data_IF_890026967326
#
_entry.id   IF_890026967326
#
_cell.length_a   1.000
_cell.length_b   1.000
_cell.length_c   1.000
_cell.angle_alpha   90.00
_cell.angle_beta   90.00
_cell.angle_gamma   90.00
#
_symmetry.space_group_name_H-M   'P 1'
#
loop_
_entity.id
_entity.type
_entity.pdbx_description
1 polymer ?
#
# COMPACT_ATOMS: atom_id res chain seq x y z
N UNK A 1 5.22 24.59 -2.39
CA UNK A 1 4.95 22.98 -1.81
C UNK A 1 6.26 22.41 -2.39
N UNK A 2 6.98 21.76 -1.97
CA UNK A 2 8.43 20.87 -2.49
C UNK A 2 7.87 19.47 -3.05
N UNK A 3 8.76 19.09 -3.85
CA UNK A 3 8.70 18.03 -4.92
C UNK A 3 8.54 16.91 -4.19
N UNK A 4 7.40 16.12 -4.06
CA UNK A 4 7.10 15.10 -3.01
C UNK A 4 7.25 14.05 -4.13
N UNK A 5 8.55 13.61 -4.57
CA UNK A 5 8.77 12.35 -5.09
C UNK A 5 8.67 11.51 -3.85
N UNK A 6 7.89 10.09 -4.17
CA UNK A 6 7.84 9.14 -3.31
C UNK A 6 8.55 8.47 -2.75
N UNK A 7 10.23 8.39 -3.07
CA UNK A 7 11.51 7.77 -2.60
C UNK A 7 11.34 8.62 -1.20
N UNK A 8 11.16 10.18 -1.48
CA UNK A 8 11.44 11.04 -0.97
C UNK A 8 10.68 11.00 0.58
N UNK A 9 9.22 10.89 0.16
CA UNK A 9 8.23 10.82 1.39
C UNK A 9 8.70 10.00 2.12
N UNK A 10 9.18 8.91 1.52
CA UNK A 10 9.70 7.61 2.54
C UNK A 10 10.83 6.84 3.14
N UNK A 11 11.78 7.86 2.23
CA UNK A 11 13.52 7.76 2.30
C UNK A 11 14.16 7.96 3.66
N UNK A 12 15.09 8.12 4.06
CA UNK A 12 15.62 7.93 5.10
C UNK A 12 17.08 8.49 5.17
N UNK A 13 18.20 8.78 6.56
CA UNK A 13 19.02 9.05 6.40
C UNK A 13 19.83 8.33 7.48
N UNK A 14 21.15 8.23 7.44
CA UNK A 14 21.89 7.96 8.80
C UNK A 14 21.63 9.03 9.97
N UNK A 15 22.03 7.73 11.11
CA UNK A 15 22.13 8.39 12.44
C UNK A 15 23.57 8.11 12.53
N UNK A 16 23.78 8.49 14.00
CA UNK A 16 25.05 7.65 14.78
C UNK A 16 25.35 6.41 14.83
N UNK A 17 23.61 5.89 15.33
CA UNK A 17 23.56 4.59 15.53
C UNK A 17 23.02 3.95 14.00
N UNK A 18 24.15 2.73 14.08
CA UNK A 18 24.47 2.49 12.20
C UNK A 18 22.50 1.56 11.93
N UNK A 19 21.83 1.39 12.95
CA UNK A 19 20.68 0.48 13.33
C UNK A 19 19.47 1.60 13.35
N UNK A 20 19.78 2.72 13.55
CA UNK A 20 18.89 3.86 13.72
C UNK A 20 18.47 4.64 12.59
N UNK A 21 17.69 4.78 11.70
CA UNK A 21 17.29 5.47 10.50
C UNK A 21 16.24 6.70 10.67
N UNK A 22 16.90 7.79 10.28
CA UNK A 22 15.26 9.19 10.18
C UNK A 22 14.95 9.42 9.15
N UNK A 23 13.55 9.39 8.96
CA UNK A 23 12.96 10.13 7.71
C UNK A 23 13.65 11.73 7.27
N UNK A 24 13.94 11.57 6.28
CA UNK A 24 14.16 12.74 5.64
C UNK A 24 13.08 13.72 4.93
N UNK A 25 11.68 13.29 5.13
CA UNK A 25 10.51 13.95 4.93
C UNK A 25 9.82 13.64 5.82
N UNK A 26 8.41 14.91 6.08
CA UNK A 26 7.47 14.65 7.02
C UNK A 26 6.35 13.97 6.23
N UNK A 27 5.51 13.06 6.86
CA UNK A 27 4.74 11.95 6.06
C UNK A 27 3.53 12.55 5.89
N UNK A 28 2.76 12.36 4.99
CA UNK A 28 1.89 12.60 3.81
C UNK A 28 0.20 12.24 4.63
N UNK A 29 -0.80 12.94 4.91
CA UNK A 29 -2.08 12.32 5.23
C UNK A 29 -2.86 11.89 3.84
N UNK A 30 -3.24 10.74 3.96
CA UNK A 30 -4.42 10.18 3.26
C UNK A 30 -5.51 8.69 3.77
N UNK A 31 -6.58 9.20 3.15
CA UNK A 31 -7.82 8.13 3.98
C UNK A 31 -8.21 8.86 5.51
N UNK A 32 -7.82 9.90 6.11
CA UNK A 32 -8.64 10.15 7.36
C UNK A 32 -9.04 11.44 7.29
N UNK A 33 -10.12 12.22 8.04
CA UNK A 33 -10.68 13.48 8.46
C UNK A 33 -9.87 14.42 9.25
N UNK A 34 -8.81 13.48 10.40
CA UNK A 34 -7.89 13.65 11.28
C UNK A 34 -6.54 13.79 10.66
N UNK A 35 -5.85 14.82 11.64
CA UNK A 35 -4.66 15.66 10.98
C UNK A 35 -3.66 14.16 11.33
N UNK A 36 -3.65 12.75 10.61
CA UNK A 36 -2.97 11.57 11.12
C UNK A 36 -2.54 11.45 9.92
N UNK A 37 -1.09 10.96 9.92
CA UNK A 37 -0.22 10.36 8.93
C UNK A 37 -0.51 9.10 8.37
N UNK A 38 -0.67 9.24 6.71
CA UNK A 38 -1.06 7.93 6.60
C UNK A 38 -0.26 6.62 6.65
N UNK A 39 -0.57 5.40 7.16
CA UNK A 39 -0.10 4.10 7.39
C UNK A 39 1.08 3.94 6.93
N UNK A 40 1.00 3.68 5.23
CA UNK A 40 1.65 3.44 4.18
C UNK A 40 3.05 4.24 4.06
N UNK A 41 2.99 5.38 4.72
CA UNK A 41 4.23 6.26 4.89
C UNK A 41 5.14 5.60 6.27
N UNK A 42 4.64 5.01 7.21
CA UNK A 42 5.80 4.32 8.36
C UNK A 42 6.04 3.58 7.80
N UNK A 43 5.15 2.52 7.00
CA UNK A 43 5.57 1.05 6.27
C UNK A 43 6.47 1.22 5.55
N UNK A 44 6.41 2.19 4.33
CA UNK A 44 7.74 1.96 3.24
C UNK A 44 8.98 2.31 4.30
N UNK A 45 8.27 3.93 5.09
CA UNK A 45 10.10 4.47 5.80
C UNK A 45 10.66 3.08 6.65
N UNK A 46 9.65 2.41 7.00
CA UNK A 46 10.12 0.95 8.04
C UNK A 46 10.86 0.07 6.98
N UNK A 47 10.56 -0.03 5.83
CA UNK A 47 10.97 -1.09 4.76
C UNK A 47 11.91 -0.65 4.13
N UNK A 48 12.24 0.84 4.09
CA UNK A 48 13.70 1.06 3.50
C UNK A 48 14.87 1.06 4.47
N UNK A 49 14.23 1.37 5.79
CA UNK A 49 15.24 1.11 7.09
C UNK A 49 15.86 -0.12 6.69
N UNK A 50 15.16 -1.17 7.16
CA UNK A 50 15.88 -2.51 6.96
C UNK A 50 16.32 -2.83 5.64
N UNK A 51 16.03 -2.29 4.76
CA UNK A 51 16.82 -2.25 3.44
C UNK A 51 17.94 -2.04 3.31
N UNK A 52 18.40 -0.84 4.36
CA UNK A 52 19.77 -0.53 4.38
C UNK A 52 20.60 -1.26 5.53
N UNK A 53 20.18 -2.05 5.94
CA UNK A 53 21.07 -3.47 6.64
C UNK A 53 21.16 -4.61 6.14
N UNK A 54 20.58 -4.55 5.29
CA UNK A 54 20.94 -6.57 4.35
C UNK A 54 22.39 -5.95 3.57
N UNK A 55 22.88 -7.38 3.83
CA UNK A 55 23.70 -7.51 3.13
C UNK A 55 23.71 -7.48 1.15
N UNK A 56 24.61 -6.39 0.44
CA UNK A 56 24.47 -6.34 -1.05
C UNK A 56 24.67 -8.26 -1.43
N UNK A 57 25.45 -9.07 -0.97
CA UNK A 57 26.32 -10.17 -1.39
C UNK A 57 24.95 -11.15 -2.18
N UNK A 58 24.38 -11.05 -1.51
CA UNK A 58 22.97 -11.98 -1.96
C UNK A 58 22.00 -11.32 -2.93
N UNK A 59 21.29 -12.15 -3.62
CA UNK A 59 19.95 -11.60 -4.46
C UNK A 59 18.74 -11.85 -3.35
N UNK A 60 18.79 -11.29 -2.48
CA UNK A 60 17.24 -11.33 -1.35
C UNK A 60 16.42 -10.69 -2.20
N UNK A 61 15.02 -11.39 -2.03
CA UNK A 61 13.78 -10.59 -2.05
C UNK A 61 12.50 -11.25 -1.16
N UNK A 62 11.64 -10.05 -0.78
CA UNK A 62 10.87 -9.78 0.29
C UNK A 62 10.10 -11.12 0.02
N UNK A 63 9.37 -11.94 0.88
CA UNK A 63 8.06 -12.78 1.17
C UNK A 63 6.98 -12.03 1.91
N UNK A 64 6.98 -11.68 2.87
CA UNK A 64 6.72 -11.53 3.98
C UNK A 64 6.90 -9.92 4.63
N UNK A 65 5.79 -9.19 4.92
CA UNK A 65 6.14 -8.22 5.97
C UNK A 65 4.48 -8.01 6.75
N UNK A 66 4.85 -8.05 7.99
CA UNK A 66 4.02 -8.18 9.00
C UNK A 66 3.84 -6.27 10.12
N UNK A 67 2.91 -6.80 10.33
CA UNK A 67 3.25 -5.49 11.12
C UNK A 67 2.17 -4.68 12.07
N UNK A 68 2.27 -4.12 12.87
CA UNK A 68 1.15 -3.70 13.91
C UNK A 68 1.08 -2.18 14.08
N UNK A 69 -0.19 -1.50 13.98
CA UNK A 69 0.15 0.06 14.28
C UNK A 69 -0.10 0.64 15.56
N UNK A 70 0.42 1.29 16.36
CA UNK A 70 0.94 1.07 17.74
C UNK A 70 -0.32 2.46 18.27
N UNK A 71 -0.07 3.40 17.22
CA UNK A 71 -1.40 4.39 17.35
C UNK A 71 -1.25 5.72 16.41
N UNK A 72 -1.90 6.75 16.69
CA UNK A 72 -1.71 7.48 15.07
C UNK A 72 -0.19 8.38 15.17
N UNK A 73 0.06 8.40 14.08
CA UNK A 73 1.68 9.49 13.90
C UNK A 73 0.86 10.76 13.36
N UNK A 74 2.30 11.90 13.78
CA UNK A 74 2.48 12.89 13.29
C UNK A 74 2.59 13.45 11.93
N UNK A 75 1.32 14.71 11.33
CA UNK A 75 2.48 15.00 10.32
C UNK A 75 3.08 16.17 10.62
N UNK A 76 3.57 16.41 11.48
CA UNK A 76 4.87 17.53 11.98
C UNK A 76 6.22 17.11 12.45
N UNK A 77 6.16 15.76 12.23
CA UNK A 77 7.33 14.69 13.21
C UNK A 77 8.13 13.74 11.98
N UNK A 78 9.47 13.96 11.41
CA UNK A 78 9.80 12.57 10.77
C UNK A 78 9.59 11.34 11.67
N UNK A 79 9.44 10.18 10.62
CA UNK A 79 9.75 8.62 11.51
C UNK A 79 10.99 8.83 11.88
N UNK A 80 11.41 8.06 13.09
CA UNK A 80 12.99 7.25 13.43
C UNK A 80 12.39 5.66 13.09
N UNK A 81 12.85 5.49 12.77
CA UNK A 81 13.41 3.87 12.83
C UNK A 81 14.48 2.91 13.02
N UNK A 82 14.22 2.06 14.24
CA UNK A 82 15.06 1.27 14.98
C UNK A 82 14.84 -0.16 14.65
N UNK A 83 16.10 -0.71 13.84
CA UNK A 83 16.28 -1.71 13.11
C UNK A 83 16.82 -2.58 13.97
N UNK A 84 16.28 -3.98 13.87
CA UNK A 84 16.79 -5.18 15.00
C UNK A 84 17.08 -6.13 13.75
N UNK A 85 18.18 -6.37 13.83
CA UNK A 85 18.45 -7.93 12.79
C UNK A 85 17.84 -9.24 13.86
N UNK A 86 16.94 -10.23 13.39
CA UNK A 86 16.11 -11.44 14.23
C UNK A 86 16.97 -12.33 13.27
N UNK A 87 17.43 -12.77 11.96
CA UNK A 87 18.04 -14.01 11.69
C UNK A 87 18.89 -12.88 10.54
N UNK A 88 20.03 -13.78 10.00
CA UNK A 88 20.81 -13.48 9.27
C UNK A 88 21.74 -14.65 8.90
N UNK A 89 21.15 -15.77 7.46
CA UNK A 89 21.46 -16.64 6.84
C UNK A 89 21.87 -16.77 5.72
N UNK A 90 22.47 -17.54 5.29
CA UNK A 90 22.91 -17.49 3.28
C UNK A 90 21.47 -17.91 3.06
N UNK A 91 20.36 -18.09 3.55
CA UNK A 91 18.80 -18.52 2.83
C UNK A 91 17.76 -17.52 3.20
N UNK A 92 17.40 -17.10 4.51
CA UNK A 92 16.71 -16.20 5.10
C UNK A 92 17.41 -15.01 5.59
N UNK A 93 16.74 -13.77 5.90
CA UNK A 93 17.25 -12.49 6.39
C UNK A 93 15.88 -12.32 7.14
N UNK A 94 15.72 -11.84 8.43
CA UNK A 94 14.83 -11.39 9.35
C UNK A 94 14.87 -10.14 9.58
N UNK A 95 14.41 -8.83 9.47
CA UNK A 95 14.25 -7.57 10.39
C UNK A 95 12.94 -6.99 11.34
N UNK A 96 13.32 -6.78 12.47
CA UNK A 96 12.12 -6.15 13.44
C UNK A 96 12.16 -4.27 13.07
N UNK A 97 11.71 -3.67 12.89
CA UNK A 97 11.74 -2.70 12.80
C UNK A 97 10.37 -1.86 13.81
N UNK A 98 10.93 -0.76 14.64
CA UNK A 98 10.11 -0.14 15.43
C UNK A 98 10.15 1.07 15.03
N UNK A 99 9.57 1.66 14.63
CA UNK A 99 9.07 3.14 14.00
C UNK A 99 8.13 4.04 15.17
N UNK A 100 8.84 4.85 15.34
CA UNK A 100 9.20 6.17 16.46
C UNK A 100 8.58 7.31 15.72
N UNK A 101 8.09 8.61 16.72
CA UNK A 101 8.08 9.61 16.49
C UNK A 101 8.62 10.67 17.67
N UNK A 102 9.15 11.80 17.73
CA UNK A 102 9.13 12.60 18.86
C UNK A 102 8.02 13.44 19.15
N UNK A 103 7.55 13.24 20.70
CA UNK A 103 6.38 14.03 20.86
C UNK A 103 6.71 15.14 21.33
N UNK A 104 5.47 16.02 21.22
CA UNK A 104 5.43 17.62 21.74
C UNK A 104 6.69 17.22 23.76
N UNK A 105 6.43 16.50 23.85
CA UNK A 105 7.65 16.31 25.40
C UNK A 105 8.80 15.67 24.92
N UNK A 106 9.54 15.84 23.64
CA UNK A 106 10.76 15.15 23.39
C UNK A 106 10.87 13.34 23.28
N UNK A 107 9.68 12.76 23.74
CA UNK A 107 10.14 11.54 24.22
C UNK A 107 10.06 10.99 22.71
N UNK A 108 10.51 9.76 22.44
CA UNK A 108 10.07 8.77 21.30
C UNK A 108 9.26 8.29 21.80
N UNK A 109 8.23 8.34 20.99
CA UNK A 109 6.98 7.35 21.01
C UNK A 109 6.83 6.22 19.65
N UNK A 110 6.92 5.06 19.90
CA UNK A 110 6.64 3.96 19.08
C UNK A 110 4.75 4.53 17.89
N UNK A 111 4.59 3.93 17.10
CA UNK A 111 3.85 4.36 16.22
C UNK A 111 3.09 3.12 15.00
N UNK A 112 4.53 2.15 15.09
CA UNK A 112 3.90 0.81 14.21
C UNK A 112 5.47 0.11 14.62
N UNK A 113 5.21 -1.58 14.67
CA UNK A 113 6.49 -2.47 14.55
C UNK A 113 6.13 -3.16 13.45
N UNK A 114 6.99 -3.47 12.93
CA UNK A 114 6.65 -3.76 11.53
C UNK A 114 8.37 -5.44 11.31
N UNK A 115 7.74 -6.54 10.81
CA UNK A 115 9.04 -7.15 10.86
C UNK A 115 9.34 -7.47 8.97
N UNK A 116 10.65 -7.48 8.66
CA UNK A 116 10.04 -7.59 6.76
C UNK A 116 11.21 -9.13 6.41
N UNK A 117 10.74 -9.55 6.14
CA UNK A 117 11.53 -10.92 6.01
C UNK A 117 11.76 -11.34 4.33
N UNK A 118 12.73 -11.87 3.91
CA UNK A 118 13.46 -11.94 3.14
C UNK A 118 14.17 -12.83 2.43
N UNK A 119 13.83 -13.75 1.58
CA UNK A 119 14.38 -15.27 0.85
C UNK A 119 15.80 -14.87 0.04
N UNK A 120 16.62 -15.55 -0.34
CA UNK A 120 17.49 -15.96 -1.17
C UNK A 120 16.67 -16.29 -2.20
N UNK A 121 17.39 -16.01 -3.38
CA UNK A 121 16.10 -15.71 -4.94
C UNK A 121 17.18 -15.92 -6.16
N UNK A 122 18.11 -17.12 -5.94
CA UNK A 122 19.18 -17.09 -7.08
C UNK A 122 18.49 -17.08 -8.57
N UNK A 123 17.48 -17.77 -8.93
CA UNK A 123 16.37 -17.72 -9.86
C UNK A 123 15.50 -16.77 -10.37
N UNK A 124 15.47 -15.41 -9.60
CA UNK A 124 15.29 -13.89 -9.89
C UNK A 124 16.29 -13.41 -10.27
N UNK A 125 17.17 -14.09 -10.63
CA UNK A 125 18.08 -12.68 -11.29
C UNK A 125 18.25 -12.49 -12.72
N UNK A 126 18.42 -11.43 -13.11
CA UNK A 126 18.18 -10.81 -14.71
C UNK A 126 18.40 -11.86 -15.81
N UNK A 127 19.49 -12.78 -15.30
CA UNK A 127 20.44 -13.59 -16.25
C UNK A 127 19.14 -14.63 -16.27
N UNK A 128 19.17 -15.31 -15.23
CA UNK A 128 18.31 -16.31 -15.23
C UNK A 128 16.83 -15.73 -15.79
N UNK A 129 16.14 -15.09 -15.32
CA UNK A 129 14.84 -13.75 -15.95
C UNK A 129 14.86 -14.17 -17.42
N UNK A 130 16.54 -13.50 -18.23
CA UNK A 130 16.44 -13.86 -19.41
C UNK A 130 16.55 -15.23 -19.74
N UNK A 131 17.21 -15.87 -19.69
CA UNK A 131 16.94 -17.37 -19.57
C UNK A 131 15.87 -17.99 -19.51
N UNK A 132 14.48 -17.99 -18.37
CA UNK A 132 13.15 -18.33 -18.43
C UNK A 132 12.13 -17.93 -19.65
N UNK A 133 12.58 -16.40 -20.21
CA UNK A 133 12.21 -15.48 -20.86
C UNK A 133 12.64 -16.81 -22.69
N UNK A 134 13.28 -16.82 -22.84
CA UNK A 134 14.30 -17.68 -23.78
C UNK A 134 13.62 -18.85 -24.02
N UNK A 135 13.41 -19.40 -22.70
CA UNK A 135 12.36 -21.22 -22.95
C UNK A 135 11.20 -20.59 -22.66
N UNK A 136 10.92 -19.92 -22.80
CA UNK A 136 9.32 -19.22 -22.62
C UNK A 136 8.46 -19.76 -21.85
N UNK A 137 9.43 -20.26 -20.71
CA UNK A 137 8.88 -20.38 -19.03
C UNK A 137 8.60 -19.01 -18.69
N UNK A 138 7.24 -19.55 -17.45
CA UNK A 138 6.87 -18.81 -16.48
C UNK A 138 8.40 -18.91 -15.19
N UNK A 139 9.13 -17.45 -15.32
CA UNK A 139 10.16 -17.28 -14.08
C UNK A 139 9.66 -18.18 -12.93
N UNK A 140 8.67 -17.99 -12.30
CA UNK A 140 8.34 -18.86 -10.58
C UNK A 140 7.94 -19.98 -10.79
N UNK A 141 7.90 -20.69 -12.35
CA UNK A 141 7.87 -22.01 -12.54
C UNK A 141 9.19 -22.82 -12.42
N UNK A 142 9.94 -21.96 -13.38
CA UNK A 142 11.43 -22.36 -13.03
C UNK A 142 11.82 -22.77 -12.04
N UNK A 143 12.63 -24.74 -11.58
CA UNK A 143 12.80 -25.06 -10.24
C UNK A 143 11.79 -25.15 -9.57
N UNK A 144 10.24 -24.57 -9.53
CA UNK A 144 9.50 -24.97 -8.49
C UNK A 144 8.48 -26.00 -8.23
N UNK A 145 8.07 -26.67 -7.19
CA UNK A 145 7.23 -27.86 -6.92
C UNK A 145 6.22 -27.66 -7.74
N UNK A 146 5.68 -26.53 -7.31
CA UNK A 146 4.14 -26.31 -7.44
C UNK A 146 3.82 -24.64 -8.28
N UNK A 147 3.15 -24.78 -8.85
CA UNK A 147 2.95 -23.10 -9.56
C UNK A 147 1.55 -22.86 -9.61
N UNK A 148 1.03 -22.55 -8.92
CA UNK A 148 -0.98 -22.15 -9.26
C UNK A 148 -0.96 -21.03 -8.24
N UNK A 149 -1.98 -19.59 -9.43
CA UNK A 149 -2.67 -18.42 -8.56
C UNK A 149 -3.62 -18.31 -9.23
N UNK A 150 -4.85 -17.94 -8.37
CA UNK A 150 -5.93 -17.28 -8.88
C UNK A 150 -6.06 -16.21 -9.66
N UNK A 151 -6.67 -15.95 -10.69
CA UNK A 151 -6.41 -14.75 -11.80
C UNK A 151 -7.44 -13.80 -10.91
N UNK A 152 -8.03 -12.64 -11.44
CA UNK A 152 -7.91 -11.47 -10.95
C UNK A 152 -9.81 -11.75 -11.86
N UNK A 153 -10.84 -10.90 -10.92
CA UNK A 153 -12.07 -11.38 -11.36
C UNK A 153 -12.95 -9.97 -12.30
N UNK A 154 -11.81 -9.18 -12.71
CA UNK A 154 -11.68 -8.00 -13.47
C UNK A 154 -10.62 -7.83 -14.49
N UNK A 155 -10.32 -8.83 -14.98
CA UNK A 155 -9.14 -8.60 -16.31
C UNK A 155 -9.62 -7.79 -16.67
N UNK A 156 -8.67 -6.63 -17.34
CA UNK A 156 -8.65 -5.24 -18.14
C UNK A 156 -7.69 -5.50 -19.64
N UNK A 157 -7.93 -5.61 -20.80
CA UNK A 157 -6.99 -6.03 -22.15
C UNK A 157 -6.61 -4.80 -22.29
N UNK A 158 -7.14 -3.59 -21.91
CA UNK A 158 -7.03 -2.55 -22.17
C UNK A 158 -6.92 -1.30 -21.10
N UNK A 159 -6.09 -1.05 -20.28
CA UNK A 159 -5.54 -0.23 -18.92
C UNK A 159 -6.09 1.21 -19.50
N UNK A 160 -5.11 1.63 -20.42
CA UNK A 160 -5.49 2.92 -21.29
C UNK A 160 -6.32 3.24 -21.23
N UNK A 161 -7.52 2.61 -21.83
CA UNK A 161 -9.03 3.18 -22.47
C UNK A 161 -9.57 3.19 -21.02
N UNK A 162 -9.37 3.19 -20.01
CA UNK A 162 -10.13 3.14 -18.77
C UNK A 162 -10.00 4.99 -18.31
N UNK A 163 -10.96 4.79 -18.16
CA UNK A 163 -11.12 6.31 -17.50
C UNK A 163 -10.60 7.03 -16.55
N UNK A 164 -9.84 7.97 -16.57
CA UNK A 164 -8.68 8.29 -14.89
C UNK A 164 -9.80 9.08 -14.07
N UNK A 165 -9.48 9.16 -12.63
CA UNK A 165 -9.69 9.43 -11.41
C UNK A 165 -10.92 10.84 -11.87
N UNK A 166 -9.81 11.68 -12.37
CA UNK A 166 -10.15 13.49 -12.47
C UNK A 166 -11.60 13.45 -13.48
N UNK A 167 -10.85 12.82 -14.73
CA UNK A 167 -12.63 12.61 -15.71
C UNK A 167 -13.39 11.67 -15.60
N UNK A 168 -13.39 11.22 -14.49
CA UNK A 168 -14.62 9.88 -14.16
C UNK A 168 -15.33 11.53 -13.21
N UNK A 169 -14.36 11.88 -12.09
CA UNK A 169 -15.28 13.39 -11.40
C UNK A 169 -15.94 14.20 -12.10
N UNK A 170 -15.49 14.82 -13.08
CA UNK A 170 -15.62 15.79 -14.08
C UNK A 170 -17.32 15.35 -14.58
N UNK A 171 -17.26 14.23 -14.99
CA UNK A 171 -18.50 13.35 -16.03
C UNK A 171 -19.53 12.97 -15.13
N UNK A 172 -19.35 13.19 -13.59
CA UNK A 172 -20.57 12.92 -12.88
C UNK A 172 -21.35 14.23 -12.23
N UNK A 173 -20.35 15.48 -12.09
CA UNK A 173 -20.56 16.81 -12.39
C UNK A 173 -21.37 16.80 -13.13
N UNK A 174 -20.82 16.66 -14.31
CA UNK A 174 -21.66 17.23 -15.49
C UNK A 174 -22.97 16.73 -15.50
N UNK A 175 -23.08 15.76 -15.33
CA UNK A 175 -24.43 14.80 -15.20
C UNK A 175 -25.46 15.23 -14.02
N UNK A 176 -24.90 16.06 -12.87
CA UNK A 176 -25.68 16.17 -11.64
C UNK A 176 -25.73 15.37 -10.97
N UNK A 177 -25.13 14.23 -10.46
CA UNK A 177 -24.57 13.18 -10.15
C UNK A 177 -24.02 13.32 -8.61
N UNK A 178 -23.16 14.29 -8.69
CA UNK A 178 -22.13 14.84 -7.35
C UNK A 178 -22.05 15.96 -7.24
N UNK A 179 -22.12 16.52 -6.10
CA UNK A 179 -22.53 18.56 -5.64
C UNK A 179 -20.65 18.46 -5.62
N UNK A 180 -20.26 19.77 -6.24
CA UNK A 180 -19.15 20.05 -6.05
C UNK A 180 -18.32 20.08 -4.57
N UNK A 181 -19.31 20.22 -3.51
CA UNK A 181 -18.66 20.31 -2.23
C UNK A 181 -18.35 18.94 -1.78
N UNK A 182 -19.16 18.05 -2.37
CA UNK A 182 -18.73 16.49 -2.07
C UNK A 182 -17.46 16.22 -2.71
N UNK A 183 -17.52 16.79 -3.81
CA UNK A 183 -15.81 16.29 -4.84
C UNK A 183 -14.32 16.90 -4.41
N UNK A 184 -14.66 18.28 -3.65
CA UNK A 184 -13.86 18.94 -2.62
C UNK A 184 -13.32 18.08 -1.29
N UNK A 185 -14.40 17.12 -0.51
CA UNK A 185 -13.91 16.64 0.46
C UNK A 185 -12.79 15.20 -0.23
N UNK A 186 -13.45 14.78 -1.27
CA UNK A 186 -13.35 13.45 -1.47
C UNK A 186 -11.60 13.73 -2.47
N UNK A 187 -11.66 14.86 -3.04
CA UNK A 187 -9.85 14.98 -3.97
C UNK A 187 -8.85 15.25 -2.63
N UNK A 188 -9.42 16.03 -1.42
CA UNK A 188 -8.97 16.51 0.01
C UNK A 188 -8.18 15.06 0.54
N UNK A 189 -9.26 14.04 0.30
CA UNK A 189 -9.02 13.02 1.47
C UNK A 189 -8.06 12.04 0.24
N UNK A 190 -7.66 12.07 -1.19
CA UNK A 190 -7.18 11.60 -2.39
C UNK A 190 -6.07 12.17 -2.15
N UNK A 191 -5.61 12.94 -1.97
CA UNK A 191 -4.88 14.21 -2.40
C UNK A 191 -3.15 13.57 -2.49
N UNK A 192 -2.89 12.93 -1.43
CA UNK A 192 -1.60 11.89 -1.24
C UNK A 192 -1.45 10.62 -2.58
N UNK A 193 -2.66 10.33 -2.35
CA UNK A 193 -2.73 9.20 -3.27
C UNK A 193 -2.47 9.13 -4.58
N UNK A 194 -3.49 10.58 -5.06
CA UNK A 194 -3.19 11.37 -6.50
C UNK A 194 -1.65 11.68 -6.56
N UNK A 195 -0.82 12.42 -5.57
CA UNK A 195 0.41 12.48 -5.74
C UNK A 195 1.44 10.96 -6.29
N UNK A 196 1.18 10.30 -5.42
CA UNK A 196 2.19 9.39 -5.42
C UNK A 196 1.73 8.10 -6.61
N UNK A 197 0.42 8.45 -7.06
CA UNK A 197 -0.08 7.42 -8.15
C UNK A 197 -1.11 7.86 -9.04
N UNK A 198 -0.76 7.18 -10.33
CA UNK A 198 -1.34 7.32 -11.47
C UNK A 198 -2.51 6.21 -11.51
N UNK A 199 -3.72 6.69 -11.10
CA UNK A 199 -5.14 5.80 -11.52
C UNK A 199 -5.81 5.84 -12.36
N UNK A 200 -6.80 4.48 -12.94
CA UNK A 200 -7.85 4.09 -13.45
C UNK A 200 -9.26 3.70 -13.17
N UNK A 201 -9.81 4.21 -13.47
CA UNK A 201 -10.89 4.06 -12.87
C UNK A 201 -12.08 2.14 -13.37
N UNK A 202 -12.05 1.21 -12.76
CA UNK A 202 -12.44 0.23 -12.97
C UNK A 202 -14.20 0.16 -13.21
N UNK A 203 -14.91 0.37 -14.10
CA UNK A 203 -16.69 0.03 -14.30
C UNK A 203 -16.91 -1.12 -12.49
N UNK A 204 -18.10 -0.94 -11.65
CA UNK A 204 -18.42 -1.78 -10.60
C UNK A 204 -17.91 -0.97 -9.32
N UNK A 205 -16.84 -0.18 -9.81
CA UNK A 205 -15.95 -0.02 -8.40
C UNK A 205 -16.86 0.80 -7.43
N UNK A 206 -17.28 0.27 -6.27
CA UNK A 206 -18.07 0.59 -5.39
C UNK A 206 -17.46 1.47 -4.47
N UNK A 207 -16.05 1.69 -4.23
CA UNK A 207 -15.32 3.20 -3.38
C UNK A 207 -15.26 4.09 -4.52
N UNK A 208 -15.44 3.97 -6.09
CA UNK A 208 -15.81 5.19 -7.38
C UNK A 208 -16.59 5.52 -6.98
N UNK A 209 -18.11 5.19 -7.16
CA UNK A 209 -19.75 5.13 -7.24
C UNK A 209 -20.12 6.03 -5.98
N UNK A 210 -19.71 5.48 -5.25
CA UNK A 210 -20.08 6.15 -3.69
C UNK A 210 -19.51 6.97 -3.13
N UNK A 211 -17.97 7.37 -3.95
CA UNK A 211 -17.06 8.40 -3.17
C UNK A 211 -16.85 8.02 -2.15
N UNK A 212 -16.28 6.97 -1.82
CA UNK A 212 -15.92 6.26 -0.66
C UNK A 212 -16.74 6.04 0.47
N UNK A 213 -17.85 6.29 0.31
CA UNK A 213 -19.41 6.44 1.38
C UNK A 213 -19.50 7.98 1.53
N UNK A 214 -19.00 8.70 0.76
CA UNK A 214 -19.87 10.30 0.99
C UNK A 214 -20.73 10.52 0.36
N UNK A 215 -21.42 9.59 -0.62
CA UNK A 215 -22.37 9.52 -1.08
C UNK A 215 -23.45 8.51 -0.65
N UNK A 216 -24.81 8.83 -0.79
CA UNK A 216 -25.77 8.04 -0.28
C UNK A 216 -26.42 7.31 -1.64
N UNK A 217 -25.71 7.33 -2.73
CA UNK A 217 -26.26 6.36 -3.81
C UNK A 217 -26.21 4.88 -4.19
N UNK A 218 -26.84 4.65 -4.95
CA UNK A 218 -26.97 2.87 -5.37
C UNK A 218 -25.81 2.71 -6.26
N UNK A 219 -25.25 1.46 -5.98
CA UNK A 219 -24.03 1.25 -6.69
C UNK A 219 -24.42 -0.01 -7.20
N UNK A 220 -23.56 -0.41 -8.19
CA UNK A 220 -23.91 -1.88 -9.39
C UNK A 220 -23.74 -2.77 -8.79
N UNK A 221 -23.48 -3.23 -7.33
CA UNK A 221 -23.12 -4.41 -6.78
C UNK A 221 -23.77 -4.25 -5.22
N UNK A 222 -25.21 -3.52 -4.90
CA UNK A 222 -26.26 -3.21 -4.11
C UNK A 222 -26.81 -4.27 -4.14
N UNK A 223 -27.19 -5.28 -4.98
CA UNK A 223 -27.80 -6.77 -5.41
C UNK A 223 -27.16 -7.77 -4.52
N UNK A 224 -25.80 -7.25 -4.08
CA UNK A 224 -25.21 -8.38 -3.83
C UNK A 224 -24.70 -8.85 -2.42
N UNK A 225 -25.11 -9.63 -1.65
CA UNK A 225 -24.21 -9.92 -0.25
C UNK A 225 -22.96 -9.38 -0.12
N UNK A 226 -23.00 -8.30 1.70
CA UNK A 226 -22.34 -7.75 1.54
C UNK A 226 -20.70 -8.24 1.44
N UNK A 227 -20.75 -9.77 1.84
CA UNK A 227 -19.14 -10.72 1.81
C UNK A 227 -19.12 -10.80 0.36
N UNK A 228 -19.95 -10.59 -0.49
CA UNK A 228 -19.84 -10.70 -2.16
C UNK A 228 -19.20 -9.61 -2.68
N UNK A 229 -19.59 -7.87 -2.22
CA UNK A 229 -19.31 -7.39 -2.70
C UNK A 229 -17.56 -6.81 -2.91
N UNK A 230 -17.39 -6.45 -3.94
CA UNK A 230 -15.82 -5.88 -4.35
C UNK A 230 -15.29 -4.42 -4.46
N UNK A 231 -14.38 -4.14 -4.16
CA UNK A 231 -13.28 -2.63 -5.05
C UNK A 231 -12.43 -3.14 -5.93
N UNK A 232 -12.49 -2.20 -6.76
CA UNK A 232 -10.92 -2.22 -7.60
C UNK A 232 -10.65 -1.05 -8.23
N UNK A 233 -9.03 -1.34 -7.87
CA UNK A 233 -8.18 -0.33 -8.62
C UNK A 233 -7.00 -0.41 -9.74
N UNK A 234 -6.87 0.13 -10.93
CA UNK A 234 -5.93 0.27 -11.51
C UNK A 234 -4.92 1.26 -11.27
N UNK A 235 -3.64 0.78 -10.78
CA UNK A 235 -2.63 1.87 -10.47
C UNK A 235 -1.07 1.86 -11.11
N UNK A 236 -0.36 2.79 -10.85
CA UNK A 236 0.82 2.97 -11.01
C UNK A 236 1.81 4.02 -10.46
N UNK A 237 2.76 3.89 -10.10
CA UNK A 237 3.51 4.63 -9.46
C UNK A 237 3.92 6.24 -10.57
N UNK A 238 3.61 6.94 -10.39
CA UNK A 238 3.39 8.38 -11.07
C UNK A 238 4.96 8.67 -11.39
N UNK A 239 5.33 8.93 -10.00
CA UNK A 239 7.24 9.03 -10.80
C UNK A 239 7.54 7.52 -10.71
N UNK A 240 8.68 7.31 -11.93
CA UNK A 240 9.05 6.49 -11.79
C UNK A 240 10.20 6.12 -11.22
N UNK A 241 10.22 4.63 -10.59
CA UNK A 241 11.19 4.30 -10.02
C UNK A 241 12.58 3.28 -10.81
N UNK A 242 13.41 2.74 -9.95
CA UNK A 242 14.15 2.40 -10.50
C UNK A 242 13.48 1.07 -10.62
N UNK A 243 13.77 0.43 -12.29
CA UNK A 243 13.00 -1.29 -12.56
C UNK A 243 13.77 -1.84 -11.91
N UNK A 244 12.98 -3.06 -11.32
CA UNK A 244 13.18 -4.10 -10.74
C UNK A 244 13.27 -5.51 -11.69
N UNK A 245 14.44 -5.47 -12.27
CA UNK A 245 14.67 -6.79 -13.39
C UNK A 245 15.32 -7.73 -12.96
N UNK A 246 15.72 -8.02 -12.18
CA UNK A 246 16.54 -8.70 -11.25
C UNK A 246 18.14 -8.51 -11.36
N UNK A 247 17.89 -7.22 -11.42
CA UNK A 247 19.82 -6.70 -11.27
C UNK A 247 19.41 -5.66 -10.04
N UNK A 248 20.17 -5.99 -8.98
CA UNK A 248 19.93 -4.78 -8.10
C UNK A 248 20.83 -3.69 -8.45
N UNK A 249 20.15 -2.39 -8.15
CA UNK A 249 20.58 -1.00 -8.60
C UNK A 249 19.93 -0.34 -7.67
N UNK A 250 20.58 0.94 -6.68
CA UNK A 250 21.10 2.01 -6.05
C UNK A 250 20.32 3.21 -7.18
N UNK A 251 19.41 3.75 -6.56
CA UNK A 251 18.90 5.02 -6.58
C UNK A 251 20.29 6.20 -6.75
N UNK A 252 20.22 7.42 -7.08
CA UNK A 252 20.90 8.23 -6.95
C UNK A 252 20.81 8.97 -5.77
N UNK A 253 21.96 9.12 -4.84
CA UNK A 253 22.35 10.08 -3.38
C UNK A 253 21.73 11.28 -3.73
N UNK A 254 20.72 12.19 -2.91
CA UNK A 254 20.44 13.57 -2.68
C UNK A 254 21.26 14.12 -2.25
N UNK A 255 21.71 15.64 -2.66
CA UNK A 255 21.79 16.27 -1.52
C UNK A 255 22.52 16.33 0.08
N UNK A 256 20.77 16.78 0.22
CA UNK A 256 19.80 16.40 1.44
C UNK A 256 19.82 15.70 2.19
N UNK A 257 21.02 14.55 2.14
CA UNK A 257 21.08 13.24 3.38
C UNK A 257 20.50 12.16 2.60
N UNK A 258 19.05 12.52 1.60
CA UNK A 258 18.16 11.08 1.54
C UNK A 258 19.80 9.85 0.93
N UNK A 259 19.64 8.45 1.66
CA UNK A 259 20.23 7.54 1.45
C UNK A 259 19.88 6.89 -0.25
N UNK A 260 20.33 6.60 -0.99
CA UNK A 260 20.46 5.47 -2.07
C UNK A 260 19.80 4.15 -1.76
N UNK A 261 18.83 4.15 -2.32
CA UNK A 261 17.70 2.76 -1.94
C UNK A 261 17.85 2.18 -2.99
N UNK A 262 17.81 0.38 -2.67
CA UNK A 262 18.16 -0.26 -3.76
C UNK A 262 16.85 -1.00 -4.27
N UNK A 263 16.87 -1.26 -5.40
CA UNK A 263 15.12 -1.01 -6.53
C UNK A 263 14.30 -2.09 -6.06
N UNK A 264 15.13 -3.10 -5.64
CA UNK A 264 14.18 -4.13 -4.75
C UNK A 264 13.50 -3.88 -3.49
N UNK A 265 14.34 -3.13 -2.87
CA UNK A 265 13.26 -2.13 -1.99
C UNK A 265 12.63 -1.39 -2.04
N UNK A 266 13.11 -0.18 -3.05
CA UNK A 266 11.99 0.92 -3.44
C UNK A 266 11.09 0.42 -4.08
N UNK A 267 10.59 -0.31 -4.85
CA UNK A 267 9.56 -0.96 -5.92
C UNK A 267 8.75 -1.74 -4.39
N UNK A 268 9.58 -2.86 -3.58
CA UNK A 268 8.67 -2.95 -2.07
C UNK A 268 7.60 -2.45 -1.57
N UNK A 269 8.72 -0.74 -1.25
CA UNK A 269 8.36 0.11 -0.23
C UNK A 269 7.13 0.93 -1.06
N UNK A 270 7.14 0.95 -2.10
CA UNK A 270 5.99 1.52 -3.29
C UNK A 270 4.82 0.69 -3.08
N UNK A 271 5.04 -0.79 -3.29
CA UNK A 271 4.14 -1.52 -3.21
C UNK A 271 3.24 -1.43 -1.77
N UNK A 272 3.91 -1.72 -1.08
CA UNK A 272 3.40 -1.98 0.42
C UNK A 272 2.58 -0.26 0.90
N UNK A 273 3.02 0.82 0.38
CA UNK A 273 2.75 1.56 0.58
C UNK A 273 1.29 2.02 -0.01
N UNK A 274 1.29 1.16 -1.16
CA UNK A 274 -0.24 1.50 -2.35
C UNK A 274 -0.90 0.43 -1.39
N UNK A 275 -0.63 -0.23 -0.96
CA UNK A 275 -1.25 -1.90 -0.02
C UNK A 275 -2.17 -1.05 1.29
N UNK A 276 -1.51 -0.65 1.56
CA UNK A 276 -2.27 -0.17 3.16
C UNK A 276 -3.75 0.71 2.68
N UNK A 277 -3.24 1.13 1.50
CA UNK A 277 -4.98 2.27 1.09
C UNK A 277 -6.00 1.22 0.87
N UNK A 278 -7.02 2.37 1.50
CA UNK A 278 -8.44 1.95 1.57
C UNK A 278 -9.20 0.95 2.41
N UNK A 279 -8.28 -0.25 2.76
CA UNK A 279 -8.73 -1.32 3.58
C UNK A 279 -9.56 -1.04 4.98
N UNK A 280 -9.07 -0.10 5.50
CA UNK A 280 -9.59 0.00 6.71
C UNK A 280 -10.74 1.31 6.95
N UNK A 281 -11.09 1.47 5.47
CA UNK A 281 -12.28 2.36 5.56
C UNK A 281 -13.68 1.58 4.73
N UNK A 282 -12.80 0.72 3.44
CA UNK A 282 -13.70 0.56 2.64
C UNK A 282 -14.99 -0.74 3.23
N UNK A 283 -15.19 -0.87 3.97
CA UNK A 283 -16.46 -1.78 4.68
C UNK A 283 -17.71 -1.15 5.07
N UNK A 284 -16.93 0.26 5.88
CA UNK A 284 -18.03 1.40 5.34
C UNK A 284 -18.91 1.63 4.43
N UNK A 285 -17.94 2.37 3.12
CA UNK A 285 -18.17 2.14 2.05
C UNK A 285 -18.90 1.04 1.26
N UNK A 286 -18.51 -0.03 1.50
CA UNK A 286 -19.57 -1.46 0.59
C UNK A 286 -20.58 -1.39 1.83
N UNK A 287 -20.95 -1.26 2.84
CA UNK A 287 -22.19 -1.28 3.49
C UNK A 287 -23.09 0.13 3.19
N UNK A 288 -23.16 0.80 2.50
CA UNK A 288 -23.33 2.30 2.39
C UNK A 288 -23.45 2.99 3.56
N UNK A 289 -22.60 3.21 4.02
CA UNK A 289 -22.41 4.18 5.37
C UNK A 289 -21.16 5.33 5.21
N UNK A 290 -21.61 6.07 5.73
CA UNK A 290 -20.57 7.41 5.24
C UNK A 290 -19.36 7.13 6.72
N UNK A 291 -18.05 7.95 6.77
CA UNK A 291 -17.16 7.81 7.11
C UNK A 291 -17.38 8.24 8.99
N UNK A 292 -18.68 9.52 9.06
CA UNK A 292 -19.24 9.64 10.38
C UNK A 292 -20.32 8.68 10.97
N UNK A 293 -20.39 7.65 10.22
CA UNK A 293 -20.79 6.70 11.15
C UNK A 293 -20.12 5.93 12.36
N UNK A 294 -18.63 6.13 12.18
CA UNK A 294 -17.49 6.03 13.47
C UNK A 294 -17.07 6.95 13.91
N UNK A 295 -16.89 6.08 15.10
CA UNK A 295 -16.40 7.41 16.14
C UNK A 295 -14.29 6.67 15.94
N UNK A 296 -14.12 5.93 15.55
CA UNK A 296 -13.00 5.29 15.21
C UNK A 296 -13.21 4.84 14.01
N UNK A 297 -12.06 4.53 12.99
CA UNK A 297 -12.24 3.68 11.67
C UNK A 297 -10.58 3.98 11.52
N UNK A 298 -9.78 2.76 11.77
CA UNK A 298 -8.32 2.17 11.55
C UNK A 298 -8.03 1.42 11.49
N UNK A 299 -6.80 0.81 10.95
CA UNK A 299 -5.79 -0.14 11.10
C UNK A 299 -5.55 -0.55 12.28
N UNK A 300 -5.40 -1.69 12.74
CA UNK A 300 -4.75 -1.90 14.05
C UNK A 300 -3.00 -3.03 13.83
N UNK A 301 -3.78 -3.86 12.67
CA UNK A 301 -2.85 -4.90 12.33
C UNK A 301 -2.66 -4.91 10.44
N UNK A 302 -1.63 -5.36 10.03
CA UNK A 302 -1.16 -6.11 8.55
C UNK A 302 -0.55 -6.93 8.37
N UNK A 303 -0.95 -8.04 7.55
CA UNK A 303 0.13 -9.09 6.66
C UNK A 303 0.12 -8.59 5.49
N UNK A 304 0.83 -8.29 4.57
CA UNK A 304 1.31 -9.02 3.49
C UNK A 304 2.05 -9.97 2.69
N UNK A 305 1.84 -10.33 1.98
CA UNK A 305 2.52 -11.69 1.50
C UNK A 305 3.06 -11.28 0.08
N UNK A 306 4.27 -11.43 -0.48
CA UNK A 306 5.07 -11.23 -2.15
C UNK A 306 4.94 -12.60 -2.61
N UNK A 307 4.01 -12.35 -3.54
CA UNK A 307 4.35 -13.98 -4.52
C UNK A 307 4.69 -13.75 -6.01
N UNK A 308 5.68 -12.62 -5.85
CA UNK A 308 6.29 -13.14 -7.46
C UNK A 308 7.76 -12.11 -6.60
N UNK A 309 9.17 -12.74 -7.02
CA UNK A 309 10.29 -12.27 -6.52
C UNK A 309 10.64 -10.15 -7.06
N UNK A 310 9.82 -10.55 -8.60
CA UNK A 310 10.29 -9.04 -9.51
C UNK A 310 9.00 -8.81 -9.88
N UNK A 311 9.18 -7.39 -9.72
CA UNK A 311 7.64 -6.57 -10.01
C UNK A 311 8.17 -5.03 -10.40
N UNK A 312 7.22 -4.26 -10.76
CA UNK A 312 7.41 -3.26 -11.58
C UNK A 312 6.33 -2.47 -11.41
N UNK A 313 6.46 -1.63 -10.13
CA UNK A 313 5.27 -0.77 -9.43
C UNK A 313 5.40 0.18 -10.57
N UNK A 314 6.52 0.49 -11.85
CA UNK A 314 5.59 1.57 -13.25
C UNK A 314 5.18 1.18 -13.95
N UNK A 315 5.17 0.11 -13.98
CA UNK A 315 3.73 -0.69 -14.88
C UNK A 315 2.15 -1.01 -14.47
N UNK A 316 1.47 -1.45 -14.99
CA UNK A 316 -0.05 -1.22 -13.85
C UNK A 316 -0.59 -2.11 -13.23
N UNK A 317 -1.30 -1.97 -12.16
CA UNK A 317 -1.28 -2.88 -10.99
C UNK A 317 -2.99 -3.27 -10.92
N UNK A 318 -3.61 -3.84 -10.89
CA UNK A 318 -5.11 -4.31 -11.07
C UNK A 318 -4.90 -4.23 -9.08
N UNK A 319 -5.80 -3.87 -8.22
CA UNK A 319 -5.81 -4.23 -6.68
C UNK A 319 -7.59 -4.42 -7.09
N UNK A 320 -7.58 -5.82 -6.31
CA UNK A 320 -8.95 -6.07 -5.68
C UNK A 320 -9.01 -6.14 -4.12
N UNK A 321 -10.69 -5.73 -3.64
CA UNK A 321 -10.46 -5.75 -2.43
C UNK A 321 -11.88 -5.91 -1.44
N UNK A 322 -11.86 -6.76 -0.70
CA UNK A 322 -13.21 -7.15 0.17
C UNK A 322 -12.89 -7.42 1.43
N UNK A 323 -14.45 -7.04 1.80
CA UNK A 323 -14.37 -7.81 3.55
C UNK A 323 -14.90 -9.06 3.65
N UNK A 324 -14.46 -9.23 4.48
CA UNK A 324 -14.46 -10.79 5.27
C UNK A 324 -14.99 -11.15 6.54
N UNK A 325 -14.29 -10.13 7.15
CA UNK A 325 -15.44 -10.57 8.45
C UNK A 325 -15.74 -9.03 9.16
N UNK A 326 -16.74 -8.84 10.06
CA UNK A 326 -17.04 -7.38 10.59
C UNK A 326 -17.63 -7.82 12.28
N UNK A 327 -17.79 -7.28 13.05
CA UNK A 327 -18.20 -7.36 14.75
C UNK A 327 -16.98 -6.94 15.61
N UNK A 328 -17.56 -6.66 17.39
CA UNK A 328 -16.70 -6.84 18.31
C UNK A 328 -16.29 -5.26 17.95
N UNK A 329 -16.77 -4.45 17.15
CA UNK A 329 -16.36 -3.14 16.43
C UNK A 329 -14.98 -3.13 16.11
N UNK A 330 -14.94 -3.96 15.12
CA UNK A 330 -14.11 -4.21 14.24
C UNK A 330 -14.18 -4.63 12.85
N UNK A 331 -13.56 -4.57 11.73
CA UNK A 331 -13.54 -5.23 10.44
C UNK A 331 -12.25 -5.76 10.15
N UNK A 332 -12.35 -7.14 9.03
CA UNK A 332 -11.18 -7.61 8.50
C UNK A 332 -11.33 -7.72 7.24
N UNK A 333 -10.10 -6.99 6.64
CA UNK A 333 -10.25 -6.95 5.07
C UNK A 333 -9.47 -7.64 4.23
N UNK A 334 -9.61 -7.79 3.24
CA UNK A 334 -8.15 -8.69 2.22
C UNK A 334 -8.20 -7.88 0.50
N UNK A 335 -7.16 -7.75 0.39
CA UNK A 335 -7.10 -7.55 -1.08
C UNK A 335 -5.58 -7.95 -1.95
N UNK A 336 -6.36 -8.74 -3.00
CA UNK A 336 -4.74 -8.89 -3.87
C UNK A 336 -4.78 -7.93 -4.92
N UNK A 337 -3.13 -8.48 -5.39
CA UNK A 337 -2.33 -7.39 -6.19
C UNK A 337 -2.29 -8.44 -7.51
N UNK A 338 -2.85 -7.88 -8.92
CA UNK A 338 -2.32 -8.14 -9.86
C UNK A 338 -1.14 -7.50 -11.34
N UNK A 339 -0.38 -8.31 -11.73
CA UNK A 339 0.14 -7.30 -12.70
C UNK A 339 -1.20 -7.24 -14.36
N UNK A 340 -0.73 -6.63 -15.26
CA UNK A 340 -1.11 -6.71 -16.48
C UNK A 340 -1.71 -8.07 -17.13
N UNK A 341 -0.83 -9.18 -16.80
CA UNK A 341 -0.87 -10.39 -17.60
C UNK A 341 -1.92 -11.07 -16.35
N UNK A 342 -2.52 -10.48 -15.45
CA UNK A 342 -3.30 -11.04 -14.82
C UNK A 342 -2.15 -12.28 -13.61
N UNK A 343 -0.95 -12.07 -13.55
CA UNK A 343 -0.21 -12.58 -12.17
C UNK A 343 -0.41 -12.01 -10.65
N UNK A 344 -0.74 -12.60 -10.03
CA UNK A 344 -0.39 -12.40 -8.73
C UNK A 344 0.70 -11.80 -8.26
N UNK A 345 1.31 -10.86 -7.77
CA UNK A 345 2.22 -10.00 -7.44
C UNK A 345 2.13 -9.66 -5.76
N UNK A 346 0.93 -9.96 -5.08
CA UNK A 346 1.10 -9.76 -3.71
C UNK A 346 -0.62 -9.81 -2.97
N UNK A 347 -0.63 -10.34 -2.08
CA UNK A 347 -1.95 -9.84 -0.92
C UNK A 347 -1.51 -9.40 0.29
N UNK A 348 -2.47 -8.83 0.97
CA UNK A 348 -2.87 -8.15 1.86
C UNK A 348 -3.84 -8.25 2.72
N UNK A 349 -3.87 -8.10 3.75
CA UNK A 349 -5.01 -8.72 5.07
C UNK A 349 -4.80 -7.12 6.23
N UNK A 350 -5.94 -6.99 6.30
CA UNK A 350 -6.13 -5.45 7.71
C UNK A 350 -7.02 -6.01 8.52
N UNK A 351 -6.33 -6.42 9.90
CA UNK A 351 -7.59 -5.69 11.19
C UNK A 351 -7.65 -4.22 11.73
N UNK A 352 -9.08 -3.92 11.49
CA UNK A 352 -9.11 -2.16 11.35
C UNK A 352 -9.99 -2.63 12.83
N UNK A 353 -9.70 -1.15 13.90
CA UNK A 353 -11.08 -1.06 14.65
C UNK A 353 -12.18 -0.01 13.78
N UNK A 354 -13.38 -0.33 14.29
CA UNK A 354 -14.59 0.22 13.73
C UNK A 354 -15.47 0.30 14.95
N UNK A 355 -15.71 1.56 15.47
CA UNK A 355 -16.65 2.25 16.30
C UNK A 355 -17.08 2.63 16.19
N UNK A 356 -18.27 2.66 16.91
CA UNK A 356 -19.67 3.52 16.37
C UNK A 356 -19.31 5.05 16.26
N UNK A 357 -20.06 5.61 15.90
CA UNK A 357 -20.22 7.26 16.50
C UNK A 357 -21.12 7.13 18.09
N UNK A 358 -21.10 8.16 18.67
CA UNK A 358 -22.31 8.28 19.62
C UNK A 358 -23.18 8.93 19.10
N UNK A 359 -24.67 7.74 19.36
CA UNK A 359 -25.63 8.43 19.40
C UNK A 359 -26.71 7.44 18.69
N UNK A 360 -26.43 6.55 18.51
CA UNK A 360 -26.88 5.44 17.37
C UNK A 360 -26.21 5.50 15.77
N UNK A 361 -26.55 4.04 15.89
CA UNK A 361 -27.06 3.86 14.08
C UNK A 361 -28.16 2.96 14.75
N UNK A 362 -29.17 3.09 14.49
CA UNK A 362 -30.89 2.29 14.73
C UNK A 362 -30.65 1.51 13.31
N UNK A 363 -30.13 0.58 13.22
CA UNK A 363 -30.18 -0.91 12.57
C UNK A 363 -31.28 -1.37 12.49
N UNK A 364 -32.00 -0.36 11.60
CA UNK A 364 -33.62 -1.02 11.60
C UNK A 364 -32.94 -2.55 11.34
N UNK A 365 -33.63 -3.96 11.78
CA UNK A 365 -33.08 -4.91 11.10
C UNK A 365 -34.00 -5.24 10.03
#
# INVERSE_FOLDING_TARGET
MGDTSLLRLIGVRKTNDPWVFEGVSLPGRAGNLQPIAYGGCAVGTAIISAGHTFSPEARLVPYSVVGQFLGPASLSQPFVCYVTPMRDTRTFVTRHVIVKQRSKKGDLRSVLALTLDMIASPNSTKAALEKSRAENKHPAAVNSVLHYQPKPRKPTNNVEQLMDPDTYVAMRIERGEVDESVVGIYQDFLDLWSKLFEGRVVEDNILSENFMGMLNTDTSQDGLPLLERRSWDWFRAREPLSKNNGSETMSEASPDGLLPVSNTIAQTACLALAMDGMLAFMPLSMAKLNLAAASAASSMDFALRLHSDVFDMNAWHLREARPVAAGWQRTFTEAMLYDEEGTLIASASQQCVLRPAEGEPNAKM
#
